data_IF_455988651996
#
_entry.id   IF_455988651996
#
_cell.length_a   1.000
_cell.length_b   1.000
_cell.length_c   1.000
_cell.angle_alpha   90.00
_cell.angle_beta   90.00
_cell.angle_gamma   90.00
#
_symmetry.space_group_name_H-M   'P 1'
#
loop_
_entity.id
_entity.type
_entity.pdbx_description
1 polymer ?
#
# COMPACT_ATOMS: atom_id res chain seq x y z
N UNK A 1 18.64 26.48 3.64
CA UNK A 1 17.98 26.43 2.10
C UNK A 1 18.96 25.61 1.58
N UNK A 2 18.34 24.37 0.68
CA UNK A 2 19.02 23.59 -0.23
C UNK A 2 17.96 22.86 -0.78
N UNK A 3 17.96 23.50 -2.66
CA UNK A 3 16.75 22.86 -3.33
C UNK A 3 17.79 22.26 -4.23
N UNK A 4 16.80 20.90 -4.53
CA UNK A 4 17.82 20.02 -5.47
C UNK A 4 16.73 19.88 -6.67
N UNK A 5 16.60 20.72 -7.96
CA UNK A 5 15.74 20.22 -8.56
C UNK A 5 16.26 19.34 -9.89
N UNK A 6 16.00 17.93 -9.97
CA UNK A 6 16.17 17.64 -11.18
C UNK A 6 14.70 16.58 -11.00
N UNK A 7 14.17 16.37 -11.84
CA UNK A 7 13.72 15.38 -13.59
C UNK A 7 12.75 16.37 -14.37
N UNK A 8 12.72 16.00 -15.54
CA UNK A 8 12.37 16.95 -16.79
C UNK A 8 10.72 16.98 -16.82
N UNK A 9 10.26 18.29 -16.46
CA UNK A 9 8.81 18.19 -16.34
C UNK A 9 8.17 19.28 -15.68
N UNK A 10 9.25 20.23 -14.54
CA UNK A 10 8.51 20.82 -13.63
C UNK A 10 7.34 20.80 -13.37
N UNK A 11 6.57 20.14 -12.05
CA UNK A 11 5.25 20.15 -12.03
C UNK A 11 5.78 21.43 -11.46
N UNK A 12 4.67 22.27 -10.93
CA UNK A 12 4.25 23.59 -9.53
C UNK A 12 4.33 22.99 -8.39
N UNK A 13 4.68 23.54 -7.71
CA UNK A 13 5.19 23.03 -5.64
C UNK A 13 3.22 22.50 -5.48
N UNK A 14 2.59 22.97 -6.14
CA UNK A 14 1.10 22.73 -6.01
C UNK A 14 0.29 21.85 -6.68
N UNK A 15 1.22 21.18 -7.54
CA UNK A 15 0.96 19.85 -8.37
C UNK A 15 1.77 18.81 -7.83
N UNK A 16 2.67 18.71 -6.82
CA UNK A 16 3.42 17.90 -6.68
C UNK A 16 2.40 17.15 -6.01
N UNK A 17 2.13 15.37 -6.07
CA UNK A 17 1.63 14.33 -5.25
C UNK A 17 1.78 14.68 -4.00
N UNK A 18 0.91 14.67 -2.87
CA UNK A 18 1.33 14.58 -2.19
C UNK A 18 1.18 13.25 -1.37
N UNK A 19 2.66 12.36 -0.19
CA UNK A 19 2.71 11.16 0.05
C UNK A 19 2.37 11.47 1.62
N UNK A 20 1.43 10.60 1.85
CA UNK A 20 1.31 10.55 3.79
C UNK A 20 0.52 9.18 4.03
N UNK A 21 0.74 9.10 5.37
CA UNK A 21 0.36 7.44 5.84
C UNK A 21 -0.93 7.83 5.86
N UNK A 22 -1.56 6.70 6.34
CA UNK A 22 -3.07 7.03 6.66
C UNK A 22 -3.75 7.26 7.84
N UNK A 23 -3.01 7.78 8.59
CA UNK A 23 -3.32 8.34 9.90
C UNK A 23 -3.36 9.64 9.84
N UNK A 24 -2.27 10.12 8.88
CA UNK A 24 -1.82 11.59 8.93
C UNK A 24 -3.23 12.27 7.70
N UNK A 25 -4.02 11.43 7.09
CA UNK A 25 -5.01 11.68 6.10
C UNK A 25 -6.18 11.64 6.86
N UNK A 26 -6.53 11.58 7.96
CA UNK A 26 -7.54 11.43 8.76
C UNK A 26 -8.32 12.86 8.59
N UNK A 27 -9.75 12.82 7.89
CA UNK A 27 -10.21 14.50 8.41
C UNK A 27 -9.58 15.17 7.18
N UNK A 28 -8.99 14.38 6.20
CA UNK A 28 -8.51 15.16 4.95
C UNK A 28 -9.63 14.54 3.49
N UNK A 29 -9.48 14.97 2.51
CA UNK A 29 -9.30 14.40 1.26
C UNK A 29 -9.06 14.49 0.30
N UNK A 30 -8.93 14.07 -1.15
CA UNK A 30 -8.33 14.37 -2.68
C UNK A 30 -9.24 13.44 -3.25
N UNK A 31 -9.32 14.42 -4.55
CA UNK A 31 -10.05 13.81 -5.87
C UNK A 31 -9.15 12.78 -6.06
N UNK A 32 -8.29 12.09 -6.58
CA UNK A 32 -7.58 11.05 -6.88
C UNK A 32 -6.64 11.11 -5.63
N UNK A 33 -6.85 9.58 -5.07
CA UNK A 33 -6.16 8.95 -4.37
C UNK A 33 -5.68 7.13 -4.83
N UNK A 34 -4.22 7.34 -4.71
CA UNK A 34 -3.00 5.98 -4.53
C UNK A 34 -3.06 5.68 -3.56
N UNK A 35 -3.37 4.17 -3.55
CA UNK A 35 -3.42 3.49 -1.71
C UNK A 35 -2.36 2.49 -1.90
N UNK A 36 -1.52 2.54 -1.79
CA UNK A 36 -0.59 1.19 -0.83
C UNK A 36 -1.22 0.67 0.09
N UNK A 37 -1.77 -0.60 -0.03
CA UNK A 37 -1.37 -1.49 1.31
C UNK A 37 -0.05 -1.52 1.78
N UNK A 38 0.93 -1.97 1.31
CA UNK A 38 2.10 -2.22 2.31
C UNK A 38 2.25 -4.49 2.39
N UNK A 39 1.10 -4.36 1.64
CA UNK A 39 1.00 -6.54 2.03
C UNK A 39 1.90 -6.47 1.30
N UNK A 40 2.20 -8.37 1.40
CA UNK A 40 3.56 -9.15 0.93
C UNK A 40 2.22 -10.51 0.80
N UNK A 41 1.70 -10.76 1.91
CA UNK A 41 0.91 -11.96 1.88
C UNK A 41 -0.34 -12.50 2.94
N UNK A 42 -1.00 -12.65 2.65
CA UNK A 42 -2.26 -13.09 3.59
C UNK A 42 -2.10 -14.23 4.75
N UNK A 43 -0.93 -14.99 4.33
CA UNK A 43 -0.95 -16.68 5.31
C UNK A 43 -0.96 -16.55 6.35
N UNK A 44 -0.13 -15.51 6.82
CA UNK A 44 -0.37 -15.34 8.24
C UNK A 44 -0.76 -13.73 8.90
N UNK A 45 -1.26 -13.39 9.74
CA UNK A 45 -2.20 -11.72 10.34
C UNK A 45 -0.47 -11.03 10.39
N UNK A 46 0.87 -12.23 10.84
CA UNK A 46 1.98 -11.33 10.75
C UNK A 46 2.21 -10.42 9.66
N UNK A 47 2.59 -10.95 8.38
CA UNK A 47 2.50 -10.53 7.17
C UNK A 47 1.91 -9.48 6.58
N UNK A 48 0.75 -9.38 7.29
CA UNK A 48 -0.16 -8.14 7.40
C UNK A 48 0.23 -7.05 8.03
N UNK A 49 0.88 -7.10 8.34
CA UNK A 49 1.36 -6.11 9.47
C UNK A 49 0.08 -4.91 10.47
N UNK A 50 0.48 -3.93 9.96
CA UNK A 50 -0.42 -2.86 10.61
C UNK A 50 -1.40 -3.10 10.05
N UNK A 51 -1.66 -3.25 8.74
CA UNK A 51 -2.91 -3.23 8.02
C UNK A 51 -4.11 -4.03 8.47
N UNK A 52 -3.91 -4.94 9.26
CA UNK A 52 -4.88 -5.93 9.73
C UNK A 52 -6.19 -5.05 10.61
N UNK A 53 -5.73 -3.57 10.98
CA UNK A 53 -6.77 -2.93 11.38
C UNK A 53 -7.55 -2.01 10.44
N UNK A 54 -8.32 -2.77 10.76
CA UNK A 54 -9.83 -2.13 9.88
C UNK A 54 -10.28 -0.53 10.29
N UNK A 55 -9.84 -0.09 11.33
CA UNK A 55 -10.55 1.29 11.11
C UNK A 55 -9.45 2.43 9.99
N UNK A 56 -8.03 1.69 10.28
CA UNK A 56 -6.56 2.40 9.51
C UNK A 56 -7.57 2.01 7.74
N UNK A 57 -7.65 1.07 7.79
CA UNK A 57 -8.55 0.71 6.37
C UNK A 57 -9.39 1.51 5.88
N UNK A 58 -9.91 1.62 6.82
CA UNK A 58 -11.74 2.67 6.89
C UNK A 58 -11.42 4.05 6.36
N UNK A 59 -10.20 4.76 7.31
CA UNK A 59 -9.99 5.82 7.11
C UNK A 59 -9.10 5.86 5.68
N UNK A 60 -8.16 5.24 4.95
CA UNK A 60 -7.98 5.18 4.12
C UNK A 60 -8.43 5.03 2.92
N UNK A 61 -9.55 4.26 2.81
CA UNK A 61 -10.44 3.72 2.05
C UNK A 61 -11.46 4.83 1.68
N UNK A 62 -11.86 5.71 2.28
CA UNK A 62 -12.63 6.66 2.71
C UNK A 62 -12.04 8.04 2.48
N UNK A 63 -11.10 8.34 1.81
CA UNK A 63 -10.35 9.82 1.54
C UNK A 63 -10.33 10.45 -0.05
N UNK A 64 -10.94 9.21 -0.65
CA UNK A 64 -11.26 10.03 -2.09
C UNK A 64 -12.37 10.87 -2.41
N UNK A 65 -12.50 11.24 -3.35
CA UNK A 65 -13.71 12.28 -3.74
C UNK A 65 -13.97 11.89 -5.35
N UNK A 66 -13.46 10.92 -5.74
CA UNK A 66 -13.16 10.80 -7.56
C UNK A 66 -13.14 9.28 -7.73
N UNK A 67 -11.29 9.55 -7.53
CA UNK A 67 -11.04 8.35 -8.51
C UNK A 67 -9.98 7.71 -6.95
N UNK A 68 -10.41 6.41 -6.97
CA UNK A 68 -9.14 5.26 -5.71
C UNK A 68 -8.12 4.21 -6.99
N UNK A 69 -7.04 4.15 -6.99
CA UNK A 69 -6.14 3.12 -6.87
C UNK A 69 -5.80 2.37 -6.06
N UNK A 70 -6.17 1.12 -5.82
CA UNK A 70 -5.75 0.25 -4.71
C UNK A 70 -4.66 -0.58 -5.04
N UNK A 71 -3.20 -0.67 -4.54
CA UNK A 71 -1.89 -1.61 -5.01
C UNK A 71 -1.95 -2.20 -4.07
N UNK A 72 -1.94 -3.82 -4.42
CA UNK A 72 -1.39 -4.91 -3.55
C UNK A 72 -1.55 -5.98 -4.39
N UNK A 73 -0.52 -7.08 -3.81
CA UNK A 73 -0.67 -8.17 -4.11
C UNK A 73 -2.04 -9.02 -4.65
N UNK A 74 -2.75 -10.15 -5.88
CA UNK A 74 -3.60 -10.36 -6.57
C UNK A 74 -3.62 -11.45 -5.17
N UNK A 75 -2.53 -12.18 -4.77
CA UNK A 75 -2.77 -13.28 -4.04
C UNK A 75 -3.53 -13.21 -2.43
N UNK A 76 -3.41 -11.49 -2.20
CA UNK A 76 -4.15 -11.53 -0.65
C UNK A 76 -5.34 -11.99 -0.80
N UNK A 77 -6.18 -11.93 -2.03
CA UNK A 77 -7.78 -12.16 -2.06
C UNK A 77 -8.02 -13.37 -1.74
N UNK A 78 -6.91 -15.10 -2.17
CA UNK A 78 -6.86 -16.13 -2.31
C UNK A 78 -6.06 -16.77 -0.72
N UNK A 79 -5.33 -15.76 -0.59
CA UNK A 79 -4.00 -16.65 1.08
C UNK A 79 -4.49 -17.16 2.14
N UNK A 80 -4.21 -17.88 2.93
CA UNK A 80 -5.03 -18.62 3.51
C UNK A 80 -6.01 -17.67 4.60
N UNK A 81 -5.81 -16.30 4.86
CA UNK A 81 -6.68 -15.81 6.20
C UNK A 81 -7.65 -15.12 5.04
N UNK A 82 -7.67 -14.83 3.73
CA UNK A 82 -9.15 -14.36 3.07
C UNK A 82 -10.06 -15.39 3.18
N UNK A 83 -9.79 -17.18 3.31
CA UNK A 83 -10.37 -17.80 3.42
C UNK A 83 -11.55 -17.97 4.63
N UNK A 84 -12.85 -18.15 4.21
CA UNK A 84 -13.69 -18.27 5.69
C UNK A 84 -13.60 -18.96 6.21
N UNK A 85 -12.80 -18.82 7.67
CA UNK A 85 -13.07 -20.23 8.42
C UNK A 85 -14.35 -20.54 8.90
N UNK A 86 -14.93 -21.41 8.60
CA UNK A 86 -16.29 -21.95 8.94
C UNK A 86 -16.60 -21.33 10.31
N UNK A 87 -17.68 -21.89 10.55
CA UNK A 87 -18.48 -21.38 12.49
C UNK A 87 -17.26 -22.04 13.55
N UNK A 88 -16.43 -21.34 13.74
CA UNK A 88 -16.15 -21.22 14.99
C UNK A 88 -17.06 -21.28 16.16
N UNK A 89 -16.74 -21.74 17.39
CA UNK A 89 -17.45 -21.86 18.28
C UNK A 89 -16.21 -20.78 19.37
N UNK A 90 -16.42 -20.02 20.59
CA UNK A 90 -15.80 -19.57 21.52
C UNK A 90 -15.76 -20.93 22.96
N UNK A 91 -15.10 -20.66 23.77
CA UNK A 91 -15.71 -21.30 24.87
C UNK A 91 -16.89 -21.13 25.47
N UNK A 92 -18.27 -20.59 25.38
CA UNK A 92 -19.35 -20.32 25.87
C UNK A 92 -20.37 -20.96 24.45
N UNK A 93 -19.32 -21.37 23.14
CA UNK A 93 -20.21 -22.12 22.77
C UNK A 93 -21.13 -20.98 21.31
N UNK A 94 -20.99 -20.03 21.39
CA UNK A 94 -21.48 -18.69 20.87
C UNK A 94 -20.82 -19.14 19.16
N UNK A 95 -21.42 -18.96 18.27
CA UNK A 95 -21.12 -18.92 16.90
C UNK A 95 -20.14 -17.32 16.57
N UNK A 96 -18.83 -17.40 16.55
CA UNK A 96 -18.04 -16.29 16.06
C UNK A 96 -17.91 -16.81 14.44
N UNK A 97 -18.31 -15.72 14.01
CA UNK A 97 -17.81 -14.62 12.43
C UNK A 97 -16.74 -14.52 12.15
N UNK A 98 -15.33 -15.13 11.92
CA UNK A 98 -14.44 -14.58 12.04
C UNK A 98 -14.42 -13.92 10.64
N UNK A 99 -14.56 -12.40 10.47
CA UNK A 99 -14.36 -11.77 9.31
C UNK A 99 -13.18 -11.88 8.36
N UNK A 100 -13.16 -12.27 7.36
CA UNK A 100 -11.68 -12.18 6.68
C UNK A 100 -11.01 -10.69 6.59
N UNK A 101 -10.02 -10.71 7.00
CA UNK A 101 -9.25 -9.19 7.29
C UNK A 101 -9.76 -8.56 5.83
N UNK A 102 -9.48 -6.85 6.35
CA UNK A 102 -9.89 -6.09 5.33
C UNK A 102 -9.25 -5.62 3.94
N UNK A 103 -8.21 -5.76 3.69
CA UNK A 103 -7.81 -6.05 2.39
C UNK A 103 -7.76 -6.90 1.85
N UNK A 104 -8.25 -8.47 1.89
CA UNK A 104 -8.82 -9.39 1.82
C UNK A 104 -9.71 -9.36 1.00
N UNK A 105 -11.06 -8.82 2.06
CA UNK A 105 -12.11 -8.34 1.49
C UNK A 105 -12.23 -7.57 0.11
N UNK A 106 -11.03 -6.35 0.43
CA UNK A 106 -11.38 -5.45 -0.64
C UNK A 106 -10.91 -6.09 -2.07
N UNK A 107 -9.76 -6.94 -2.22
CA UNK A 107 -9.18 -7.53 -3.35
C UNK A 107 -10.18 -8.58 -3.68
N UNK A 108 -11.09 -9.21 -2.74
CA UNK A 108 -11.82 -10.35 -3.40
C UNK A 108 -13.69 -9.52 -3.88
N UNK A 109 -13.72 -8.55 -3.30
CA UNK A 109 -15.08 -7.47 -4.05
C UNK A 109 -14.39 -7.36 -5.63
N UNK A 110 -13.18 -6.50 -5.40
CA UNK A 110 -12.36 -6.12 -6.45
C UNK A 110 -12.58 -7.15 -7.75
N UNK A 111 -12.14 -8.48 -7.66
CA UNK A 111 -12.03 -9.32 -8.11
C UNK A 111 -13.27 -10.08 -8.65
N UNK A 112 -14.42 -9.87 -7.79
CA UNK A 112 -15.88 -10.33 -8.51
C UNK A 112 -16.31 -8.97 -9.13
N UNK A 113 -15.75 -7.77 -9.32
CA UNK A 113 -16.28 -6.64 -10.09
C UNK A 113 -15.83 -6.64 -11.54
N UNK A 114 -14.79 -7.48 -11.61
CA UNK A 114 -13.61 -7.75 -12.70
C UNK A 114 -13.20 -6.39 -12.98
N UNK A 115 -12.87 -5.63 -11.69
CA UNK A 115 -12.09 -3.92 -11.73
C UNK A 115 -10.71 -4.20 -11.47
N UNK A 116 -9.92 -5.46 -11.60
CA UNK A 116 -8.86 -5.43 -11.06
C UNK A 116 -7.56 -5.41 -12.69
N UNK A 117 -6.84 -4.45 -12.60
CA UNK A 117 -5.53 -4.18 -13.18
C UNK A 117 -4.57 -5.21 -12.44
N UNK A 118 -3.93 -6.06 -13.33
CA UNK A 118 -2.82 -7.06 -13.02
C UNK A 118 -1.44 -6.17 -13.68
N UNK A 119 -0.18 -6.40 -13.29
CA UNK A 119 0.73 -5.79 -13.54
C UNK A 119 1.97 -6.52 -13.04
N UNK A 120 2.57 -7.11 -13.58
CA UNK A 120 3.78 -7.55 -12.94
C UNK A 120 5.07 -6.66 -12.40
N UNK A 121 5.35 -7.11 -11.41
CA UNK A 121 6.33 -6.10 -10.52
C UNK A 121 7.81 -6.01 -10.99
N UNK A 122 8.33 -5.05 -11.38
CA UNK A 122 9.73 -5.42 -12.02
C UNK A 122 11.02 -5.44 -10.97
N UNK A 123 11.80 -6.84 -11.84
CA UNK A 123 12.82 -6.81 -11.05
C UNK A 123 13.70 -6.08 -10.36
N UNK A 124 14.04 -6.23 -8.91
CA UNK A 124 15.19 -4.80 -8.53
C UNK A 124 16.21 -4.52 -9.69
N UNK A 125 16.39 -5.52 -10.68
CA UNK A 125 17.62 -5.65 -11.72
C UNK A 125 16.38 -4.81 -12.48
N UNK A 126 16.02 -4.58 -13.30
CA UNK A 126 15.25 -3.80 -14.10
C UNK A 126 14.53 -2.73 -13.92
N UNK A 127 14.30 -2.55 -12.41
CA UNK A 127 14.34 -1.35 -11.72
C UNK A 127 15.30 -0.12 -11.70
N UNK A 128 16.58 -0.79 -11.51
CA UNK A 128 18.23 -0.19 -11.65
C UNK A 128 18.41 0.01 -13.26
N UNK A 129 18.23 -0.83 -14.24
CA UNK A 129 18.81 -0.66 -15.34
C UNK A 129 18.30 0.64 -15.89
N UNK A 130 16.72 0.96 -15.53
CA UNK A 130 16.10 1.93 -15.65
C UNK A 130 16.13 3.14 -15.60
N UNK A 131 17.22 3.19 -14.22
CA UNK A 131 18.32 4.51 -13.47
C UNK A 131 19.77 4.55 -14.11
N UNK A 132 20.04 4.46 -15.46
CA UNK A 132 21.55 4.59 -15.30
C UNK A 132 21.26 6.03 -15.08
N UNK A 133 22.21 6.17 -14.10
CA UNK A 133 22.91 6.95 -13.65
C UNK A 133 23.74 8.02 -14.33
N UNK A 134 23.21 9.20 -15.09
CA UNK A 134 24.25 9.76 -15.88
C UNK A 134 25.02 10.45 -14.83
N UNK A 135 26.48 10.49 -15.17
CA UNK A 135 27.06 11.64 -14.47
C UNK A 135 27.72 11.02 -13.56
N UNK A 136 28.87 10.67 -13.05
CA UNK A 136 29.53 10.57 -11.51
C UNK A 136 29.79 12.12 -11.43
N UNK A 137 29.43 12.94 -10.50
CA UNK A 137 30.42 13.67 -10.19
C UNK A 137 29.97 13.58 -8.56
N UNK A 138 31.13 13.23 -8.08
CA UNK A 138 31.44 13.61 -6.43
C UNK A 138 30.68 13.50 -5.46
N UNK A 139 29.77 12.21 -4.76
CA UNK A 139 29.31 12.59 -3.31
C UNK A 139 30.34 11.68 -2.39
N UNK A 140 31.61 13.16 -1.92
CA UNK A 140 31.96 13.25 -0.70
C UNK A 140 31.29 12.16 0.30
N UNK A 141 31.69 10.62 0.40
CA UNK A 141 31.48 10.22 1.46
C UNK A 141 32.13 10.80 2.95
N UNK A 142 31.33 11.31 3.83
CA UNK A 142 31.69 12.05 4.76
C UNK A 142 31.21 11.09 6.02
N UNK A 143 32.00 9.97 5.98
CA UNK A 143 30.92 9.05 6.92
C UNK A 143 32.15 9.25 8.44
N UNK A 144 31.79 9.82 9.77
CA UNK A 144 32.06 10.22 10.70
C UNK A 144 31.49 9.83 11.44
N UNK A 145 31.52 8.10 11.80
CA UNK A 145 30.91 7.40 12.84
C UNK A 145 32.02 7.62 14.81
N UNK A 146 31.61 8.48 15.54
CA UNK A 146 32.09 8.80 16.78
C UNK A 146 31.35 7.85 17.96
N UNK A 147 31.62 6.88 18.09
CA UNK A 147 31.35 6.48 19.70
C UNK A 147 31.97 7.25 20.35
#
# INVERSE_FOLDING_TARGET
MAQVVGYRGGLLKAEIPKVATTDSMQGKESKVIINDWVITSANAFSDMGFTIDSNRGNVGMSRMTEVMLNILPARVGSDAKSLSHGPQRNHLGDKVITDVPYPCAVVQWYSSEESVITCTCPTEEQLFKGISFAEKENCVRSGSWIN
#
